data_IF_895175285961
#
_entry.id   IF_895175285961
#
_cell.length_a   1.000
_cell.length_b   1.000
_cell.length_c   1.000
_cell.angle_alpha   90.00
_cell.angle_beta   90.00
_cell.angle_gamma   90.00
#
_symmetry.space_group_name_H-M   'P 1'
#
loop_
_entity.id
_entity.type
_entity.pdbx_description
1 polymer ?
#
# COMPACT_ATOMS: atom_id res chain seq x y z
N UNK A 1 -11.67 -8.78 1.69
CA UNK A 1 -10.02 -7.53 1.86
C UNK A 1 -10.36 -6.63 2.55
N UNK A 2 -9.40 -7.00 3.82
CA UNK A 2 -9.30 -6.35 5.20
C UNK A 2 -9.31 -4.70 5.19
N UNK A 3 -10.48 -4.29 4.71
CA UNK A 3 -10.13 -2.93 4.83
C UNK A 3 -10.10 -1.94 5.71
N UNK A 4 -9.60 -2.53 7.12
CA UNK A 4 -9.15 -2.12 8.36
C UNK A 4 -7.51 -2.42 8.02
N UNK A 5 -6.84 -3.17 7.40
CA UNK A 5 -5.42 -3.47 7.38
C UNK A 5 -5.04 -1.75 6.64
N UNK A 6 -6.04 -1.39 5.30
CA UNK A 6 -5.80 -0.88 4.46
C UNK A 6 -5.74 0.76 5.20
N UNK A 7 -6.56 0.69 6.10
CA UNK A 7 -7.00 2.02 6.82
C UNK A 7 -5.72 2.61 7.79
N UNK A 8 -5.07 0.99 8.63
CA UNK A 8 -4.17 1.30 9.63
C UNK A 8 -2.56 1.58 8.63
N UNK A 9 -2.63 1.26 7.23
CA UNK A 9 -1.62 1.30 6.23
C UNK A 9 -1.30 3.22 5.99
N UNK A 10 -2.67 3.69 5.73
CA UNK A 10 -2.94 4.60 5.36
C UNK A 10 -2.41 5.61 6.48
N UNK A 11 -3.29 5.64 7.43
CA UNK A 11 -2.54 6.20 8.86
C UNK A 11 -1.42 6.50 8.86
N UNK A 12 -0.69 4.99 9.04
CA UNK A 12 0.53 5.05 9.20
C UNK A 12 1.62 6.17 8.40
N UNK A 13 1.31 5.78 6.93
CA UNK A 13 1.90 6.78 5.70
C UNK A 13 1.54 7.70 6.07
N UNK A 14 0.67 8.40 6.24
CA UNK A 14 0.50 9.91 6.48
C UNK A 14 1.47 10.59 7.63
N UNK A 15 1.16 9.57 8.77
CA UNK A 15 2.09 10.00 10.02
C UNK A 15 3.90 10.32 9.39
N UNK A 16 4.24 8.54 8.98
CA UNK A 16 5.37 8.82 8.53
C UNK A 16 5.78 10.16 7.72
N UNK A 17 5.24 10.39 6.76
CA UNK A 17 5.17 11.45 5.56
C UNK A 17 5.12 12.81 6.17
N UNK A 18 4.53 12.91 6.89
CA UNK A 18 4.29 14.51 7.85
C UNK A 18 5.95 14.40 8.56
N UNK A 19 6.37 13.15 9.66
CA UNK A 19 7.84 13.35 10.04
C UNK A 19 8.80 13.74 9.10
N UNK A 20 8.82 12.82 7.50
CA UNK A 20 9.72 13.05 6.74
C UNK A 20 9.61 14.55 6.17
N UNK A 21 8.68 15.37 6.12
CA UNK A 21 8.42 16.74 5.95
C UNK A 21 9.11 17.52 6.65
N UNK A 22 8.50 17.16 7.98
CA UNK A 22 9.41 18.06 8.92
C UNK A 22 11.08 18.12 8.92
N UNK A 23 11.52 16.95 8.81
CA UNK A 23 12.94 16.36 8.55
C UNK A 23 13.81 17.34 7.47
N UNK A 24 13.28 16.66 6.64
CA UNK A 24 13.68 17.25 5.04
C UNK A 24 13.16 18.62 4.75
N UNK A 25 12.40 19.42 5.49
CA UNK A 25 11.86 21.01 5.60
C UNK A 25 11.39 21.10 4.45
N UNK A 26 10.81 19.70 3.55
CA UNK A 26 10.23 20.07 2.45
C UNK A 26 8.86 19.35 2.51
N UNK A 27 8.11 19.71 1.80
CA UNK A 27 6.76 18.92 1.86
C UNK A 27 6.29 18.17 0.74
N UNK A 28 7.10 18.35 -0.46
CA UNK A 28 6.75 17.32 -1.56
C UNK A 28 7.90 15.87 -1.30
N UNK A 29 8.94 16.19 -0.41
CA UNK A 29 9.52 14.55 -0.11
C UNK A 29 8.68 13.83 1.17
N UNK A 30 7.56 14.37 1.87
CA UNK A 30 6.84 13.83 2.54
C UNK A 30 5.45 13.15 2.02
N UNK A 31 4.93 14.32 1.16
CA UNK A 31 3.64 13.31 0.20
C UNK A 31 4.24 12.44 -1.07
N UNK A 32 5.40 12.39 -1.69
CA UNK A 32 6.41 11.15 -2.42
C UNK A 32 6.06 10.19 -1.50
N UNK A 33 7.11 10.33 -0.31
CA UNK A 33 6.95 9.01 0.45
C UNK A 33 5.51 8.41 0.99
N UNK A 34 4.44 9.20 1.54
CA UNK A 34 2.97 8.61 0.98
C UNK A 34 2.39 7.87 0.31
N UNK A 35 2.77 8.69 -0.90
CA UNK A 35 2.82 7.73 -2.44
C UNK A 35 3.33 6.72 -2.65
N UNK A 36 4.43 6.29 -2.31
CA UNK A 36 5.44 5.36 -2.81
C UNK A 36 5.37 4.21 -1.27
N UNK A 37 4.82 4.78 -0.27
CA UNK A 37 4.17 3.60 1.00
C UNK A 37 3.04 2.99 0.25
N UNK A 38 2.21 4.07 0.36
CA UNK A 38 0.68 3.51 0.21
C UNK A 38 1.10 3.15 -1.02
N UNK A 39 0.94 3.12 -2.25
CA UNK A 39 0.94 2.91 -4.09
C UNK A 39 1.99 1.13 -3.71
N UNK A 40 3.06 1.06 -3.31
CA UNK A 40 3.78 0.12 -2.87
C UNK A 40 2.62 -1.07 -2.35
N UNK A 41 2.33 -0.32 -1.14
CA UNK A 41 1.65 -2.14 -0.62
C UNK A 41 0.36 -2.08 -1.16
N UNK A 42 -0.31 -1.24 -1.42
CA UNK A 42 -1.71 -1.66 -3.00
C UNK A 42 -1.23 -2.25 -3.48
N UNK A 43 0.07 -2.07 -4.36
CA UNK A 43 0.47 -2.97 -5.82
C UNK A 43 1.03 -3.90 -5.48
N UNK A 44 2.07 -4.49 -4.03
CA UNK A 44 2.44 -5.35 -3.43
C UNK A 44 1.02 -6.80 -3.44
N UNK A 45 -0.12 -5.74 -2.95
CA UNK A 45 -1.24 -6.63 -2.35
C UNK A 45 -1.87 -7.47 -3.73
N UNK A 46 -2.23 -6.21 -4.72
CA UNK A 46 -2.62 -6.79 -5.97
C UNK A 46 -2.11 -7.75 -6.68
N UNK A 47 -0.55 -7.58 -6.71
CA UNK A 47 0.32 -8.46 -7.45
C UNK A 47 0.20 -10.05 -6.68
N UNK A 48 0.05 -10.01 -5.42
CA UNK A 48 0.09 -11.28 -4.44
C UNK A 48 -1.13 -12.01 -4.59
N UNK A 49 -2.22 -10.94 -4.67
CA UNK A 49 -3.91 -11.69 -5.01
C UNK A 49 -4.17 -11.92 -6.38
N UNK A 50 -3.26 -11.46 -7.62
CA UNK A 50 -2.79 -12.19 -8.90
C UNK A 50 -2.80 -13.48 -8.97
N UNK A 51 -1.04 -13.85 -8.20
CA UNK A 51 -0.37 -14.84 -8.17
C UNK A 51 -0.72 -16.41 -7.16
N UNK A 52 -2.09 -15.88 -6.45
CA UNK A 52 -2.40 -16.85 -5.48
C UNK A 52 -3.55 -17.17 -5.78
N UNK A 53 -4.27 -16.52 -7.24
CA UNK A 53 -5.45 -17.10 -8.16
C UNK A 53 -5.41 -18.58 -8.48
N UNK A 54 -5.74 -20.09 -7.99
CA UNK A 54 -6.16 -20.80 -8.54
C UNK A 54 -6.48 -20.87 -9.97
N UNK A 55 -5.88 -21.46 -11.11
CA UNK A 55 -6.26 -21.38 -12.51
C UNK A 55 -7.68 -21.59 -12.75
N UNK A 56 -8.53 -20.79 -12.75
CA UNK A 56 -10.07 -20.70 -13.14
C UNK A 56 -10.60 -21.89 -13.60
N UNK A 57 -9.83 -22.86 -14.49
CA UNK A 57 -10.30 -23.64 -15.07
C UNK A 57 -10.12 -25.51 -14.71
N UNK A 58 -10.41 -25.89 -13.49
CA UNK A 58 -10.57 -27.21 -13.18
C UNK A 58 -12.11 -27.21 -13.13
N UNK A 59 -12.30 -28.10 -14.27
CA UNK A 59 -13.36 -28.61 -14.17
C UNK A 59 -13.99 -29.51 -13.20
N UNK A 60 -14.98 -28.96 -11.92
CA UNK A 60 -15.28 -30.45 -11.00
C UNK A 60 -15.46 -31.45 -11.81
N UNK A 61 -15.26 -32.91 -11.51
CA UNK A 61 -15.78 -33.78 -11.49
C UNK A 61 -15.88 -34.81 -10.06
#
# INVERSE_FOLDING_TARGET
MDLLKYLMVAVGSIILGIVVALIAHNVLSGILLVVLLFGGYVLLNVTKGLNNKPPENTPQQ
#
